data_IF_760362345823
#
_entry.id   IF_760362345823
#
_cell.length_a   1.000
_cell.length_b   1.000
_cell.length_c   1.000
_cell.angle_alpha   90.00
_cell.angle_beta   90.00
_cell.angle_gamma   90.00
#
_symmetry.space_group_name_H-M   'P 1'
#
loop_
_entity.id
_entity.type
_entity.pdbx_description
1 polymer ?
#
# COMPACT_ATOMS: atom_id res chain seq x y z
N UNK A 1 -19.25 -3.97 -9.19
CA UNK A 1 -17.73 -3.46 -9.66
C UNK A 1 -17.97 -2.23 -8.52
N UNK A 2 -16.83 -2.63 -8.04
CA UNK A 2 -16.17 -1.33 -6.79
C UNK A 2 -16.77 -0.32 -6.33
N UNK A 3 -17.38 -0.17 -5.67
CA UNK A 3 -18.86 0.55 -4.88
C UNK A 3 -18.53 0.01 -3.77
N UNK A 4 -17.83 0.10 -3.10
CA UNK A 4 -17.38 -0.14 -1.81
C UNK A 4 -18.19 1.00 -0.82
N UNK A 5 -19.53 0.84 -0.43
CA UNK A 5 -20.18 1.73 -0.61
C UNK A 5 -20.52 1.94 1.68
N UNK A 6 -20.23 2.74 1.84
CA UNK A 6 -19.56 2.80 3.10
C UNK A 6 -21.03 2.14 4.11
N UNK A 7 -22.02 2.26 3.59
CA UNK A 7 -23.31 1.02 4.24
C UNK A 7 -23.03 0.17 4.31
N UNK A 8 -22.27 -0.83 3.92
CA UNK A 8 -21.69 -2.19 4.00
C UNK A 8 -20.19 -1.91 5.24
N UNK A 9 -19.79 -1.02 5.71
CA UNK A 9 -18.52 -0.75 6.56
C UNK A 9 -19.25 -1.56 8.19
N UNK A 10 -20.99 -1.32 8.75
CA UNK A 10 -21.08 -2.35 9.83
C UNK A 10 -21.28 -3.58 9.55
N UNK A 11 -21.44 -4.23 8.42
CA UNK A 11 -21.57 -5.85 7.79
C UNK A 11 -20.21 -6.20 7.82
N UNK A 12 -19.06 -5.72 7.42
CA UNK A 12 -18.12 -5.93 7.65
C UNK A 12 -16.95 -5.64 8.79
N UNK A 13 -17.19 -5.34 9.44
CA UNK A 13 -17.09 -5.21 10.83
C UNK A 13 -17.81 -5.88 11.81
N UNK A 14 -18.61 -6.78 11.27
CA UNK A 14 -19.12 -8.16 12.38
C UNK A 14 -18.55 -9.23 11.42
N UNK A 15 -18.22 -9.09 10.07
CA UNK A 15 -17.30 -10.48 9.35
C UNK A 15 -15.79 -10.67 10.40
N UNK A 16 -15.06 -9.33 10.78
CA UNK A 16 -14.15 -9.71 11.12
C UNK A 16 -14.39 -10.56 12.64
N UNK A 17 -15.34 -10.90 13.01
CA UNK A 17 -15.43 -11.76 14.56
C UNK A 17 -15.64 -13.11 13.12
N UNK A 18 -15.70 -13.69 12.14
CA UNK A 18 -16.07 -14.62 11.70
C UNK A 18 -15.43 -16.05 12.49
N UNK A 19 -16.05 -17.07 12.19
CA UNK A 19 -14.88 -17.96 12.79
C UNK A 19 -14.07 -18.60 11.64
N UNK A 20 -14.22 -18.21 10.20
CA UNK A 20 -13.44 -18.37 9.13
C UNK A 20 -12.49 -17.78 9.07
N UNK A 21 -11.09 -18.16 8.90
CA UNK A 21 -10.20 -17.14 8.89
C UNK A 21 -10.08 -15.98 7.47
N UNK A 22 -9.77 -16.97 6.23
CA UNK A 22 -10.91 -16.48 5.07
C UNK A 22 -11.93 -15.15 5.10
N UNK A 23 -12.39 -15.31 5.77
CA UNK A 23 -13.92 -14.49 5.75
C UNK A 23 -13.14 -13.40 6.30
N UNK A 24 -12.58 -13.46 7.90
CA UNK A 24 -11.73 -12.22 8.65
C UNK A 24 -10.99 -11.74 7.62
N UNK A 25 -9.90 -12.04 6.51
CA UNK A 25 -8.85 -11.72 5.78
C UNK A 25 -9.85 -10.78 5.04
N UNK A 26 -10.86 -11.60 4.43
CA UNK A 26 -11.16 -10.65 3.28
C UNK A 26 -12.03 -9.02 3.76
N UNK A 27 -12.54 -9.71 4.95
CA UNK A 27 -13.42 -8.29 6.21
C UNK A 27 -12.06 -7.10 6.51
N UNK A 28 -10.50 -7.69 7.01
CA UNK A 28 -9.72 -6.47 7.22
C UNK A 28 -9.84 -5.79 6.12
N UNK A 29 -9.02 -6.76 4.79
CA UNK A 29 -8.95 -5.69 3.39
C UNK A 29 -10.35 -4.93 3.39
N UNK A 30 -10.85 -5.52 3.30
CA UNK A 30 -12.12 -4.42 2.71
C UNK A 30 -12.16 -3.37 3.98
N UNK A 31 -11.69 -3.25 5.31
CA UNK A 31 -11.75 -2.38 6.18
C UNK A 31 -10.99 -1.35 5.30
N UNK A 32 -9.72 -1.89 5.33
CA UNK A 32 -8.43 -0.98 4.37
C UNK A 32 -8.77 -0.23 3.20
N UNK A 33 -9.60 -1.14 2.44
CA UNK A 33 -9.94 -0.15 0.87
C UNK A 33 -11.06 0.70 1.48
N UNK A 34 -11.66 0.86 1.91
CA UNK A 34 -12.81 1.72 2.42
C UNK A 34 -12.56 2.37 3.52
N UNK A 35 -11.28 2.48 4.01
CA UNK A 35 -10.39 3.59 4.83
C UNK A 35 -11.85 3.26 6.33
N UNK A 36 -11.66 2.72 6.52
CA UNK A 36 -13.08 2.28 7.50
C UNK A 36 -12.14 3.07 9.16
N UNK A 37 -12.17 4.27 9.35
CA UNK A 37 -11.86 4.31 10.60
C UNK A 37 -12.36 4.10 11.57
N UNK A 38 -14.01 3.60 12.07
CA UNK A 38 -14.23 2.61 12.95
C UNK A 38 -14.40 1.22 13.20
N UNK A 39 -12.93 0.60 12.30
CA UNK A 39 -12.51 -0.61 12.44
C UNK A 39 -11.11 0.01 12.88
N UNK A 40 -10.08 0.54 13.43
CA UNK A 40 -9.05 0.98 13.61
C UNK A 40 -8.88 -0.19 15.30
N UNK A 41 -9.84 -0.03 16.09
CA UNK A 41 -10.06 -0.71 17.28
C UNK A 41 -9.96 -2.34 16.93
N UNK A 42 -11.00 -2.74 16.26
CA UNK A 42 -11.33 -4.30 15.93
C UNK A 42 -9.74 -4.80 14.80
N UNK A 43 -8.90 -4.04 14.06
CA UNK A 43 -8.29 -4.34 13.71
C UNK A 43 -6.65 -4.58 14.56
N UNK A 44 -6.66 -3.84 15.21
CA UNK A 44 -5.70 -3.80 16.67
C UNK A 44 -5.94 -4.95 17.32
N UNK A 45 -6.92 -5.08 17.86
CA UNK A 45 -7.39 -6.63 18.30
C UNK A 45 -7.37 -7.78 17.77
N UNK A 46 -7.34 -7.79 16.12
CA UNK A 46 -6.99 -8.91 15.37
C UNK A 46 -5.56 -9.22 15.19
N UNK A 47 -4.80 -8.16 15.43
CA UNK A 47 -3.26 -8.37 15.43
C UNK A 47 -2.67 -8.95 16.36
N UNK A 48 -3.04 -8.84 17.60
CA UNK A 48 -2.83 -9.34 18.93
C UNK A 48 -3.45 -10.83 19.03
N UNK A 49 -4.42 -10.67 19.00
CA UNK A 49 -5.53 -12.14 19.42
C UNK A 49 -5.58 -13.15 18.22
N UNK A 50 -5.83 -13.02 17.23
CA UNK A 50 -5.88 -13.77 15.38
C UNK A 50 -5.22 -14.54 15.56
N UNK A 51 -5.57 -16.08 15.71
CA UNK A 51 -4.32 -17.44 15.47
C UNK A 51 -4.11 -17.52 14.27
N UNK A 52 -4.59 -16.70 13.25
CA UNK A 52 -3.85 -16.83 11.72
C UNK A 52 -3.26 -15.58 11.32
N UNK A 53 -1.83 -15.86 10.89
CA UNK A 53 -0.59 -14.71 10.46
C UNK A 53 -1.36 -14.12 9.25
N UNK A 54 -2.07 -14.56 8.31
CA UNK A 54 -2.05 -14.37 7.11
C UNK A 54 -3.55 -13.21 7.69
N UNK A 55 -3.94 -13.36 8.31
CA UNK A 55 -5.13 -12.64 8.95
C UNK A 55 -4.37 -10.90 9.75
N UNK A 56 -3.90 -11.82 11.08
CA UNK A 56 -3.17 -10.51 11.52
C UNK A 56 -2.12 -9.93 10.22
N UNK A 57 -1.39 -10.00 9.18
CA UNK A 57 -0.53 -9.39 8.09
C UNK A 57 -1.89 -8.23 7.67
N UNK A 58 -2.54 -8.98 6.93
CA UNK A 58 -3.71 -8.44 6.49
C UNK A 58 -4.00 -6.99 7.48
N UNK A 59 -4.51 -7.31 8.80
CA UNK A 59 -5.12 -6.16 9.68
C UNK A 59 -3.62 -5.11 9.84
N UNK A 60 -2.62 -5.69 9.80
CA UNK A 60 -1.56 -4.65 9.56
C UNK A 60 -1.61 -3.82 8.19
N UNK A 61 -1.67 -4.23 7.39
CA UNK A 61 -2.13 -3.36 5.53
C UNK A 61 -3.25 -2.71 6.24
N UNK A 62 -4.47 -3.44 6.86
CA UNK A 62 -5.67 -2.38 6.61
C UNK A 62 -5.51 -1.02 7.58
N UNK A 63 -4.92 -1.32 8.75
CA UNK A 63 -4.17 -0.14 9.66
C UNK A 63 -3.53 0.83 8.76
N UNK A 64 -2.65 0.96 8.15
CA UNK A 64 -1.63 1.15 6.98
C UNK A 64 -2.86 2.15 6.02
N UNK A 65 -3.51 1.45 5.51
CA UNK A 65 -4.54 2.17 4.22
C UNK A 65 -5.23 3.07 5.47
N UNK A 66 -5.85 2.69 6.62
CA UNK A 66 -6.69 3.77 7.24
C UNK A 66 -6.18 4.76 7.84
N UNK A 67 -4.64 5.05 8.06
CA UNK A 67 -4.01 6.07 8.40
C UNK A 67 -4.66 6.50 9.73
N UNK A 68 -4.21 7.86 10.37
CA UNK A 68 -4.25 8.38 11.58
C UNK A 68 -3.38 8.16 12.32
N UNK A 69 -3.40 8.78 13.41
CA UNK A 69 -2.37 8.72 15.01
C UNK A 69 -2.80 7.34 15.76
N UNK A 70 -3.56 6.64 15.79
CA UNK A 70 -3.80 5.36 16.16
C UNK A 70 -3.59 4.09 15.19
N UNK A 71 -3.92 4.27 14.41
CA UNK A 71 -3.10 3.23 13.18
C UNK A 71 -1.47 3.27 13.92
N UNK A 72 -0.98 4.87 12.81
CA UNK A 72 0.30 4.58 13.03
C UNK A 72 0.87 4.37 14.60
N UNK A 73 0.45 4.41 16.11
CA UNK A 73 0.75 3.76 16.87
C UNK A 73 0.90 2.40 16.96
N UNK A 74 -0.08 2.07 16.57
CA UNK A 74 -0.39 0.27 16.30
C UNK A 74 0.81 -0.10 15.48
N UNK A 75 0.91 0.48 14.34
CA UNK A 75 1.63 0.09 13.16
C UNK A 75 3.02 0.46 13.77
N UNK A 76 4.13 1.58 14.77
CA UNK A 76 4.83 1.22 15.71
C UNK A 76 5.00 0.31 16.91
N UNK A 77 3.99 0.04 17.43
CA UNK A 77 4.14 -1.19 18.29
C UNK A 77 4.44 -2.19 17.62
N UNK A 78 3.59 -2.83 16.35
CA UNK A 78 4.19 -4.02 15.44
C UNK A 78 5.36 -4.35 15.54
N UNK A 79 6.18 -3.03 15.04
CA UNK A 79 7.67 -3.32 14.86
C UNK A 79 8.44 -3.81 16.22
N UNK A 80 8.29 -3.41 16.95
CA UNK A 80 8.44 -4.12 18.16
C UNK A 80 7.98 -5.86 19.10
N UNK A 81 7.00 -6.51 18.05
CA UNK A 81 6.88 -7.61 18.27
C UNK A 81 7.89 -8.31 17.63
N UNK A 82 8.02 -9.67 18.79
CA UNK A 82 8.69 -10.72 18.55
C UNK A 82 8.64 -11.65 16.58
N UNK A 83 7.06 -11.24 16.45
CA UNK A 83 7.54 -11.88 14.92
C UNK A 83 7.62 -11.11 13.89
N UNK A 84 8.73 -11.20 13.39
CA UNK A 84 9.48 -10.81 12.14
C UNK A 84 8.73 -10.78 11.29
N UNK A 85 7.54 -11.09 10.54
CA UNK A 85 6.77 -11.40 9.56
C UNK A 85 5.54 -10.37 9.76
N UNK A 86 5.40 -9.88 10.80
CA UNK A 86 4.16 -8.79 11.70
C UNK A 86 5.12 -7.40 11.34
N UNK A 87 6.55 -7.59 12.27
CA UNK A 87 7.55 -6.25 12.03
C UNK A 87 7.55 -6.03 10.17
N UNK A 88 7.82 -6.65 9.33
CA UNK A 88 7.81 -6.58 8.01
C UNK A 88 6.93 -5.62 7.38
N UNK A 89 5.91 -6.23 7.79
CA UNK A 89 4.56 -5.54 7.12
C UNK A 89 3.96 -4.47 8.06
N UNK A 90 4.92 -4.52 9.15
CA UNK A 90 4.14 -3.28 9.93
C UNK A 90 5.05 -2.04 9.14
N UNK A 91 6.16 -2.08 8.72
CA UNK A 91 7.67 -1.97 8.12
C UNK A 91 6.75 -0.52 6.61
N UNK A 92 6.66 -2.15 6.13
CA UNK A 92 5.54 -1.77 4.98
C UNK A 92 4.70 -0.68 4.82
N UNK A 93 3.68 -1.15 5.56
CA UNK A 93 2.61 -0.11 6.36
C UNK A 93 3.11 1.03 6.53
N UNK A 94 3.95 1.46 7.23
CA UNK A 94 4.65 2.63 7.93
C UNK A 94 5.29 3.32 6.73
N UNK A 95 5.59 2.84 6.07
CA UNK A 95 6.32 3.17 4.47
C UNK A 95 5.42 3.61 3.68
N UNK A 96 4.40 2.98 3.15
CA UNK A 96 3.21 3.37 2.92
C UNK A 96 2.44 4.52 2.78
N UNK A 97 2.08 4.57 4.29
CA UNK A 97 1.27 5.86 5.02
C UNK A 97 2.77 7.05 5.07
N UNK A 98 3.77 6.91 4.76
CA UNK A 98 5.15 8.09 4.78
C UNK A 98 5.11 8.48 3.42
N UNK A 99 4.96 7.38 2.14
CA UNK A 99 4.89 7.84 0.77
C UNK A 99 3.14 8.26 0.66
N UNK A 100 2.44 8.51 1.27
CA UNK A 100 1.09 9.12 1.15
C UNK A 100 1.12 10.58 2.01
N UNK A 101 2.04 10.66 3.21
CA UNK A 101 2.34 11.87 3.67
C UNK A 101 3.23 12.65 2.72
N UNK A 102 4.22 12.06 2.04
CA UNK A 102 5.44 12.46 1.21
C UNK A 102 5.26 12.81 -0.36
N UNK A 103 3.93 12.95 -0.92
CA UNK A 103 2.99 12.64 -1.78
C UNK A 103 3.16 13.90 -2.57
N UNK A 104 4.99 14.64 -2.52
CA UNK A 104 5.29 15.82 -2.94
C UNK A 104 7.08 15.78 -3.32
N UNK A 105 7.38 14.85 -3.16
CA UNK A 105 9.30 14.34 -3.84
C UNK A 105 9.16 12.81 -4.50
N UNK A 106 7.82 12.58 -5.32
CA UNK A 106 8.47 11.20 -6.34
C UNK A 106 8.96 12.30 -7.33
N UNK A 107 10.10 12.77 -7.10
CA UNK A 107 11.14 13.19 -7.65
C UNK A 107 12.62 13.06 -7.39
N UNK A 108 12.74 12.20 -7.20
CA UNK A 108 14.35 11.87 -7.38
C UNK A 108 14.85 10.52 -7.27
N UNK A 109 14.11 9.72 -8.51
CA UNK A 109 14.70 8.07 -8.78
C UNK A 109 16.27 9.12 -9.63
N UNK A 110 16.93 8.70 -9.15
CA UNK A 110 18.96 8.39 -9.31
C UNK A 110 18.75 7.42 -9.96
N UNK A 111 18.54 7.82 -11.19
CA UNK A 111 18.55 6.81 -12.45
C UNK A 111 19.65 7.10 -13.56
N UNK A 112 20.62 6.97 -13.20
CA UNK A 112 21.74 6.94 -13.75
C UNK A 112 23.17 6.47 -13.20
N UNK A 113 22.75 4.52 -13.09
CA UNK A 113 23.87 4.04 -13.40
C UNK A 113 23.65 2.76 -14.18
N UNK A 114 23.06 2.82 -15.46
CA UNK A 114 22.85 1.82 -16.31
C UNK A 114 23.79 2.37 -17.68
N UNK A 115 24.95 2.07 -17.44
CA UNK A 115 26.16 2.46 -19.21
C UNK A 115 25.18 1.59 -20.40
N UNK A 116 24.94 2.47 -21.00
CA UNK A 116 24.34 2.41 -22.15
C UNK A 116 25.50 2.46 -23.34
N UNK A 117 26.10 0.81 -23.47
CA UNK A 117 27.23 0.56 -24.24
C UNK A 117 26.97 1.34 -25.83
N UNK A 118 27.38 2.95 -25.62
CA UNK A 118 27.37 2.85 -27.75
C UNK A 118 28.09 2.33 -28.48
N UNK A 119 27.60 1.38 -29.05
CA UNK A 119 28.56 1.20 -30.34
C UNK A 119 27.69 0.07 -30.95
N UNK A 120 27.89 0.01 -32.26
CA UNK A 120 27.01 -0.44 -33.27
C UNK A 120 25.65 0.00 -33.45
N UNK A 121 25.02 1.03 -34.30
CA UNK A 121 24.38 0.77 -35.76
C UNK A 121 24.49 2.25 -36.13
N UNK A 122 25.32 1.83 -37.70
CA UNK A 122 25.17 2.99 -38.75
C UNK A 122 23.61 2.78 -39.51
N UNK A 123 23.91 4.00 -40.38
CA UNK A 123 23.07 4.32 -40.87
C UNK A 123 21.50 3.82 -41.46
N UNK A 124 20.62 4.80 -41.49
CA UNK A 124 19.56 5.11 -43.07
C UNK A 124 19.35 6.43 -42.62
N UNK A 125 19.07 6.97 -43.81
CA UNK A 125 19.07 8.79 -44.21
C UNK A 125 17.64 8.59 -44.72
N UNK A 126 16.94 9.47 -44.82
CA UNK A 126 15.51 9.22 -45.08
C UNK A 126 14.73 10.89 -44.84
N UNK A 127 14.63 11.60 -46.11
CA UNK A 127 13.89 12.70 -46.03
C UNK A 127 13.83 14.12 -45.48
N UNK A 128 14.46 14.74 -46.69
CA UNK A 128 14.68 15.71 -46.70
C UNK A 128 13.21 16.42 -47.22
N UNK A 129 13.06 17.33 -47.01
CA UNK A 129 12.26 18.42 -47.59
C UNK A 129 12.16 20.08 -46.88
N UNK A 130 12.43 20.58 -48.04
CA UNK A 130 12.10 21.88 -48.54
C UNK A 130 11.57 23.03 -46.97
N UNK A 131 12.46 24.25 -46.69
CA UNK A 131 12.15 25.32 -47.32
C UNK A 131 11.24 26.13 -46.89
N UNK A 132 11.45 27.58 -46.54
CA UNK A 132 11.47 29.08 -47.14
C UNK A 132 12.39 30.19 -46.73
N UNK A 133 12.46 30.95 -47.41
CA UNK A 133 13.31 31.89 -47.72
C UNK A 133 12.56 33.51 -46.79
N UNK A 134 13.80 34.16 -46.11
CA UNK A 134 13.66 35.87 -46.46
C UNK A 134 13.39 36.45 -45.32
N UNK A 135 13.83 37.67 -44.76
CA UNK A 135 14.33 38.85 -44.97
C UNK A 135 15.28 39.33 -44.29
#
# INVERSE_FOLDING_TARGET
GRSADKRWIPLVLEELENNNSEIRFEAARSCGELEAKGAVDKLIFIIDEDPDLEVQEMAIWALGRIGGDTARQALEACLESDIETLALAAEESLDELNIFDDELIMYDFDEDDDEYDEDDFDDFDIYSTNGNNGH
#
